data_IF_714575225525
#
_entry.id   IF_714575225525
#
_cell.length_a   1.000
_cell.length_b   1.000
_cell.length_c   1.000
_cell.angle_alpha   90.00
_cell.angle_beta   90.00
_cell.angle_gamma   90.00
#
_symmetry.space_group_name_H-M   'P 1'
#
loop_
_entity.id
_entity.type
_entity.pdbx_description
1 polymer ?
#
# COMPACT_ATOMS: atom_id res chain seq x y z
N UNK A 1 -38.64 -20.61 24.36
CA UNK A 1 -37.39 -21.05 24.89
C UNK A 1 -36.29 -21.23 23.95
N UNK A 2 -35.90 -19.97 23.54
CA UNK A 2 -33.85 -19.75 24.04
C UNK A 2 -33.47 -20.75 23.72
N UNK A 3 -32.62 -20.39 22.54
CA UNK A 3 -31.15 -20.68 22.12
C UNK A 3 -30.31 -19.13 21.68
N UNK A 4 -29.97 -18.71 22.40
CA UNK A 4 -29.04 -17.48 21.89
C UNK A 4 -27.56 -18.42 21.45
N UNK A 5 -27.41 -17.83 20.33
CA UNK A 5 -25.84 -18.69 20.01
C UNK A 5 -25.76 -17.42 18.82
N UNK A 6 -25.44 -16.27 19.81
CA UNK A 6 -24.08 -14.91 19.61
C UNK A 6 -22.88 -15.77 18.66
N UNK A 7 -22.73 -15.23 17.33
CA UNK A 7 -21.90 -15.63 16.58
C UNK A 7 -21.07 -14.16 16.99
N UNK A 8 -20.05 -14.32 18.11
CA UNK A 8 -19.04 -13.77 18.62
C UNK A 8 -17.74 -13.76 17.31
N UNK A 9 -17.92 -12.51 16.55
CA UNK A 9 -17.27 -12.61 15.57
C UNK A 9 -15.73 -11.66 16.28
N UNK A 10 -15.03 -11.96 16.81
CA UNK A 10 -14.09 -11.75 17.50
C UNK A 10 -12.88 -11.69 17.16
N UNK A 11 -12.45 -10.16 16.96
CA UNK A 11 -11.17 -9.90 16.97
C UNK A 11 -9.79 -10.19 16.49
N UNK A 12 -10.54 -11.62 15.39
CA UNK A 12 -9.44 -12.27 14.65
C UNK A 12 -8.42 -11.94 13.77
N UNK A 13 -7.78 -10.81 14.07
CA UNK A 13 -6.97 -9.91 13.20
C UNK A 13 -5.90 -9.20 14.18
N UNK A 14 -6.12 -9.28 15.48
CA UNK A 14 -5.17 -9.21 15.78
C UNK A 14 -3.61 -9.87 16.10
N UNK A 15 -3.30 -9.60 14.65
CA UNK A 15 -1.59 -10.10 14.72
C UNK A 15 -0.64 -9.48 15.99
N UNK A 16 0.13 -10.18 16.46
CA UNK A 16 1.30 -9.32 17.15
C UNK A 16 1.54 -8.08 16.67
N UNK A 17 2.00 -7.26 17.16
CA UNK A 17 2.37 -5.38 16.95
C UNK A 17 4.15 -6.16 16.22
N UNK A 18 4.07 -6.10 14.66
CA UNK A 18 5.05 -5.90 13.71
C UNK A 18 6.21 -4.65 13.99
N UNK A 19 7.08 -4.85 14.54
CA UNK A 19 8.42 -4.09 14.67
C UNK A 19 9.58 -3.94 13.97
N UNK A 20 9.33 -4.86 13.01
CA UNK A 20 10.09 -4.86 11.58
C UNK A 20 9.09 -4.32 10.06
N UNK A 21 10.28 -3.85 9.35
CA UNK A 21 9.80 -3.56 7.73
C UNK A 21 10.36 -4.58 7.50
N UNK A 22 10.13 -4.87 5.60
CA UNK A 22 10.39 -5.87 4.85
C UNK A 22 10.61 -5.17 3.39
N UNK A 23 11.60 -4.71 2.83
CA UNK A 23 11.55 -3.51 1.92
C UNK A 23 11.96 -4.89 0.67
N UNK A 24 11.62 -5.51 -1.04
CA UNK A 24 11.79 -5.73 -1.33
C UNK A 24 12.76 -5.23 -2.72
N UNK A 25 13.67 -5.34 -3.02
CA UNK A 25 14.23 -5.06 -4.46
C UNK A 25 13.94 -5.38 -5.44
N UNK A 26 13.70 -5.46 -6.48
CA UNK A 26 13.63 -5.72 -8.12
C UNK A 26 14.02 -5.44 -9.18
N UNK A 27 15.03 -6.02 -10.27
CA UNK A 27 15.01 -4.76 -11.29
C UNK A 27 14.24 -4.57 -11.98
N UNK A 28 14.04 -3.61 -13.06
CA UNK A 28 12.11 -3.00 -13.84
C UNK A 28 12.57 -4.26 -15.09
N UNK A 29 13.94 -4.66 -15.20
CA UNK A 29 14.10 -5.40 -16.58
C UNK A 29 12.89 -6.38 -16.53
N UNK A 30 12.76 -7.34 -15.42
CA UNK A 30 11.95 -8.29 -15.04
C UNK A 30 10.72 -8.05 -15.60
N UNK A 31 10.18 -6.73 -15.53
CA UNK A 31 8.64 -6.67 -16.52
C UNK A 31 9.19 -5.92 -17.97
N UNK A 32 10.26 -5.60 -18.14
CA UNK A 32 10.48 -4.61 -19.85
C UNK A 32 10.35 -6.31 -20.41
N UNK A 33 11.08 -7.51 -19.98
CA UNK A 33 11.33 -8.74 -21.05
C UNK A 33 9.97 -9.06 -21.39
N UNK A 34 9.06 -9.01 -21.04
CA UNK A 34 7.21 -9.46 -21.36
C UNK A 34 7.24 -9.19 -22.50
N UNK A 35 6.49 -9.86 -23.39
CA UNK A 35 6.51 -9.88 -24.52
C UNK A 35 5.36 -8.76 -25.16
N UNK A 36 3.91 -8.44 -24.62
CA UNK A 36 3.17 -8.00 -23.99
C UNK A 36 2.51 -7.04 -23.49
N UNK A 37 1.74 -6.38 -23.38
CA UNK A 37 1.20 -5.36 -22.72
C UNK A 37 0.47 -5.81 -21.58
N UNK A 38 -0.36 -7.18 -22.18
CA UNK A 38 -0.98 -7.80 -21.48
C UNK A 38 0.00 -8.90 -20.20
N UNK A 39 0.87 -9.29 -20.86
CA UNK A 39 1.92 -10.41 -20.21
C UNK A 39 2.97 -9.36 -19.19
N UNK A 40 2.93 -8.02 -19.33
CA UNK A 40 3.89 -7.05 -18.56
C UNK A 40 2.53 -6.75 -17.17
N UNK A 41 1.52 -6.69 -17.69
CA UNK A 41 0.53 -6.11 -16.54
C UNK A 41 0.24 -7.62 -15.44
N UNK A 42 0.44 -8.89 -16.02
CA UNK A 42 -0.08 -9.57 -15.37
C UNK A 42 1.32 -10.44 -14.52
N UNK A 43 2.41 -10.11 -15.41
CA UNK A 43 3.42 -9.77 -14.11
C UNK A 43 3.66 -9.29 -12.94
N UNK A 44 3.47 -8.00 -13.21
CA UNK A 44 2.96 -6.78 -12.22
C UNK A 44 2.17 -7.43 -11.09
N UNK A 45 1.04 -8.09 -11.81
CA UNK A 45 0.22 -8.59 -10.55
C UNK A 45 0.41 -9.98 -9.86
N UNK A 46 1.58 -10.55 -10.19
CA UNK A 46 1.87 -11.61 -9.62
C UNK A 46 2.95 -10.85 -8.70
N UNK A 47 3.74 -10.28 -9.06
CA UNK A 47 4.61 -9.45 -8.10
C UNK A 47 4.02 -8.74 -6.46
N UNK A 48 3.00 -8.07 -7.09
CA UNK A 48 1.96 -7.39 -6.52
C UNK A 48 1.08 -8.35 -5.55
N UNK A 49 1.10 -9.49 -5.65
CA UNK A 49 0.07 -10.67 -5.02
C UNK A 49 1.02 -11.16 -3.69
N UNK A 50 2.42 -11.68 -4.60
CA UNK A 50 3.38 -12.33 -4.09
C UNK A 50 3.54 -11.28 -2.40
N UNK A 51 3.79 -10.13 -2.79
CA UNK A 51 4.25 -9.07 -2.23
C UNK A 51 2.95 -8.37 -1.09
N UNK A 52 2.35 -8.80 -1.31
CA UNK A 52 0.81 -8.83 -0.50
C UNK A 52 0.63 -10.04 0.18
N UNK A 53 0.95 -11.62 -0.03
CA UNK A 53 0.79 -12.51 0.70
C UNK A 53 1.96 -12.57 1.81
N UNK A 54 2.54 -11.90 1.58
CA UNK A 54 4.54 -11.90 2.42
C UNK A 54 4.40 -10.68 3.02
N UNK A 55 3.66 -9.99 3.15
CA UNK A 55 3.29 -8.41 3.81
C UNK A 55 4.66 -7.55 3.98
N UNK A 56 4.83 -7.54 2.36
CA UNK A 56 6.26 -6.67 1.83
C UNK A 56 5.62 -4.95 2.56
N UNK A 57 6.28 -4.31 3.16
CA UNK A 57 5.85 -2.59 3.33
C UNK A 57 6.16 -1.68 2.18
N UNK A 58 7.57 -2.12 1.50
CA UNK A 58 8.18 -1.31 0.47
C UNK A 58 8.71 -2.25 -0.98
N UNK A 59 8.40 -2.01 -1.85
CA UNK A 59 8.87 -2.40 -3.07
C UNK A 59 9.74 -1.61 -3.81
N UNK A 60 11.14 -1.21 -4.31
CA UNK A 60 11.90 -0.48 -4.94
C UNK A 60 12.22 -1.26 -6.10
N UNK A 61 12.19 -0.72 -7.33
CA UNK A 61 12.25 -0.82 -8.71
C UNK A 61 13.19 -0.48 -9.19
N UNK A 62 14.50 -1.16 -9.39
CA UNK A 62 15.78 -0.49 -9.41
C UNK A 62 15.93 -0.83 -10.73
N UNK A 63 16.66 0.12 -11.67
CA UNK A 63 17.10 0.12 -12.90
C UNK A 63 18.46 -0.48 -12.76
N UNK A 64 18.85 -1.37 -14.10
CA UNK A 64 20.13 -2.19 -14.30
C UNK A 64 20.43 -1.54 -15.13
N UNK A 65 19.90 -1.13 -16.10
CA UNK A 65 21.01 -0.53 -17.44
C UNK A 65 21.08 0.95 -16.95
N UNK A 66 22.55 1.25 -17.22
CA UNK A 66 23.21 2.50 -17.58
C UNK A 66 23.17 2.95 -19.05
N UNK A 67 21.88 4.00 -18.84
CA UNK A 67 21.85 4.37 -20.18
C UNK A 67 22.10 5.47 -20.25
N UNK A 68 24.05 5.25 -21.25
CA UNK A 68 24.77 6.36 -21.34
C UNK A 68 23.58 6.88 -23.22
N UNK A 69 22.94 7.40 -23.28
CA UNK A 69 22.21 7.88 -24.19
C UNK A 69 21.58 6.64 -25.74
N UNK A 70 20.46 7.00 -25.54
CA UNK A 70 19.70 8.19 -26.05
C UNK A 70 18.27 8.08 -25.97
N UNK A 71 17.81 8.91 -24.99
CA UNK A 71 16.50 9.76 -25.33
C UNK A 71 16.88 10.77 -25.05
N UNK A 72 16.39 12.19 -25.56
CA UNK A 72 16.50 13.53 -25.36
C UNK A 72 15.92 14.28 -24.00
N UNK A 73 16.96 14.53 -23.35
CA UNK A 73 16.62 14.96 -21.75
C UNK A 73 15.32 16.04 -22.28
N UNK A 74 14.28 15.85 -21.68
CA UNK A 74 13.20 16.77 -21.56
C UNK A 74 12.89 17.36 -20.29
N UNK A 75 14.32 18.25 -20.16
CA UNK A 75 14.18 19.29 -19.18
C UNK A 75 13.12 20.02 -20.02
N UNK A 76 11.93 19.57 -19.37
CA UNK A 76 10.32 20.53 -18.27
C UNK A 76 9.63 20.06 -17.84
N UNK A 77 10.00 20.54 -16.73
CA UNK A 77 8.95 20.67 -15.46
C UNK A 77 7.09 20.68 -16.24
N UNK A 78 7.39 19.07 -16.15
CA UNK A 78 5.86 18.81 -15.16
C UNK A 78 6.05 17.03 -14.88
N UNK A 79 4.88 17.02 -13.84
CA UNK A 79 4.35 15.34 -13.25
C UNK A 79 4.28 14.64 -14.84
N UNK A 80 4.35 13.25 -14.41
CA UNK A 80 4.11 12.25 -15.52
C UNK A 80 5.24 11.55 -15.75
N UNK A 81 6.52 10.99 -14.81
CA UNK A 81 7.09 9.67 -15.19
C UNK A 81 6.38 8.87 -15.30
N UNK A 82 5.28 8.49 -14.72
CA UNK A 82 4.41 7.45 -14.46
C UNK A 82 3.27 7.63 -16.19
N UNK A 83 3.04 8.35 -16.82
CA UNK A 83 2.56 8.32 -18.11
C UNK A 83 2.28 6.96 -19.41
N UNK A 84 3.57 6.28 -19.16
CA UNK A 84 3.29 4.96 -19.21
C UNK A 84 2.55 3.69 -18.79
N UNK A 85 2.81 3.83 -17.72
CA UNK A 85 2.08 2.66 -16.87
C UNK A 85 0.53 3.42 -16.60
N UNK A 86 0.08 4.62 -17.21
CA UNK A 86 -1.35 5.17 -16.18
C UNK A 86 -2.29 5.10 -17.53
N UNK A 87 -2.16 4.85 -18.63
CA UNK A 87 -3.07 5.10 -19.67
C UNK A 87 -3.20 3.91 -20.97
N UNK A 88 -2.33 3.05 -21.03
CA UNK A 88 -2.71 1.63 -21.40
C UNK A 88 -2.88 0.42 -20.69
N UNK A 89 -2.89 0.23 -19.84
CA UNK A 89 -2.83 -1.22 -18.40
C UNK A 89 -4.39 -1.03 -18.20
N UNK A 90 -4.80 0.01 -18.05
CA UNK A 90 -6.46 -0.11 -17.43
C UNK A 90 -6.97 -0.91 -18.04
N UNK A 91 -7.02 -1.20 -19.17
CA UNK A 91 -7.82 -2.18 -20.15
C UNK A 91 -8.09 -3.37 -19.58
N UNK A 92 -6.49 -3.40 -18.65
CA UNK A 92 -6.80 -5.17 -18.29
C UNK A 92 -6.17 -5.33 -17.10
N UNK A 93 -7.15 -3.92 -16.46
CA UNK A 93 -6.64 -4.88 -14.45
C UNK A 93 -8.04 -5.41 -14.30
N UNK A 94 -8.51 -6.25 -15.43
CA UNK A 94 -9.59 -6.83 -15.05
C UNK A 94 -8.67 -8.34 -15.05
N UNK A 95 -7.47 -8.62 -15.74
CA UNK A 95 -6.70 -9.69 -15.72
C UNK A 95 -6.10 -9.82 -14.56
N UNK A 96 -6.11 -8.68 -13.29
CA UNK A 96 -5.34 -8.71 -11.93
C UNK A 96 -6.35 -10.05 -11.22
N UNK A 97 -5.42 -10.80 -10.74
CA UNK A 97 -5.74 -11.53 -9.53
C UNK A 97 -5.96 -9.93 -8.09
N UNK A 98 -7.21 -10.17 -7.50
CA UNK A 98 -7.26 -9.33 -6.43
C UNK A 98 -6.14 -9.52 -5.39
N UNK A 99 -5.70 -8.48 -4.83
CA UNK A 99 -4.81 -9.04 -4.14
C UNK A 99 -5.33 -8.92 -2.50
N UNK A 100 -6.51 -9.32 -2.16
CA UNK A 100 -6.71 -9.16 -0.82
C UNK A 100 -6.26 -8.96 -0.05
N UNK A 101 -5.79 -7.75 0.25
CA UNK A 101 -5.17 -7.32 1.19
C UNK A 101 -6.07 -7.12 2.80
N UNK A 102 -5.11 -7.16 4.03
CA UNK A 102 -6.05 -7.34 5.04
C UNK A 102 -6.56 -5.37 4.89
N UNK A 103 -6.33 -4.72 4.53
CA UNK A 103 -7.35 -3.35 4.57
C UNK A 103 -8.16 -3.10 3.04
N UNK A 104 -8.39 -4.04 2.20
CA UNK A 104 -9.42 -4.21 1.49
C UNK A 104 -10.75 -4.31 2.38
N UNK A 105 -10.99 -4.06 3.34
CA UNK A 105 -12.35 -4.43 4.15
C UNK A 105 -13.31 -3.60 3.62
N UNK A 106 -14.77 -5.49 3.75
CA UNK A 106 -15.98 -4.79 3.19
C UNK A 106 -16.71 -4.16 4.24
N UNK A 107 -17.58 -3.32 3.90
CA UNK A 107 -18.14 -2.04 4.74
C UNK A 107 -18.87 -3.23 6.50
N UNK A 108 -19.33 -3.85 5.95
CA UNK A 108 -19.71 -4.81 7.10
C UNK A 108 -18.47 -5.82 8.37
N UNK A 109 -17.43 -5.42 7.90
CA UNK A 109 -16.26 -6.20 8.57
C UNK A 109 -15.81 -4.86 9.50
N UNK A 110 -15.71 -5.01 10.68
CA UNK A 110 -15.80 -4.28 11.95
C UNK A 110 -13.54 -4.24 11.97
N UNK A 111 -13.28 -2.94 12.06
CA UNK A 111 -11.55 -2.61 12.10
C UNK A 111 -11.51 -1.26 12.65
N UNK A 112 -10.68 -1.42 13.64
CA UNK A 112 -10.53 -0.21 14.15
C UNK A 112 -9.79 0.73 13.25
N UNK A 113 -8.55 0.34 12.56
CA UNK A 113 -8.21 1.22 11.38
C UNK A 113 -8.90 0.95 9.97
N UNK A 114 -9.25 1.86 8.85
CA UNK A 114 -9.56 2.31 7.58
C UNK A 114 -8.82 3.22 7.05
N UNK A 115 -8.46 2.92 5.74
CA UNK A 115 -8.30 3.86 4.32
C UNK A 115 -9.25 4.61 4.50
N UNK A 116 -9.16 6.09 4.26
CA UNK A 116 -10.17 6.77 3.50
C UNK A 116 -9.66 7.77 2.76
N UNK A 117 -10.37 8.42 2.05
CA UNK A 117 -10.48 9.63 1.24
C UNK A 117 -11.31 10.97 2.04
N UNK A 118 -10.17 12.48 1.87
CA UNK A 118 -10.68 13.21 2.61
C UNK A 118 -11.68 13.71 1.60
N UNK A 119 -13.45 14.01 1.73
CA UNK A 119 -14.07 14.53 0.83
C UNK A 119 -14.23 15.98 1.03
N UNK A 120 -14.90 17.08 2.00
CA UNK A 120 -14.95 18.13 2.20
C UNK A 120 -14.94 18.66 4.05
N UNK A 121 -14.02 19.62 4.00
CA UNK A 121 -14.02 20.48 5.25
C UNK A 121 -15.58 20.78 5.31
N UNK A 122 -16.18 20.51 7.30
CA UNK A 122 -16.89 21.85 7.60
C UNK A 122 -16.46 22.34 9.04
N UNK A 123 -16.58 22.91 10.00
CA UNK A 123 -16.19 23.90 11.13
C UNK A 123 -16.14 22.92 11.87
N UNK A 124 -16.33 21.50 11.95
CA UNK A 124 -15.72 20.78 13.02
C UNK A 124 -14.61 19.88 12.61
N UNK A 125 -14.07 20.37 11.73
CA UNK A 125 -12.92 19.22 10.96
C UNK A 125 -13.27 18.71 9.71
N UNK A 126 -12.73 17.98 9.03
CA UNK A 126 -12.82 17.31 7.67
C UNK A 126 -13.70 15.98 7.34
N UNK A 127 -14.34 15.38 6.55
CA UNK A 127 -15.40 14.19 6.44
C UNK A 127 -14.65 13.53 5.61
N UNK A 128 -14.16 12.07 6.07
CA UNK A 128 -13.50 11.22 5.44
C UNK A 128 -14.38 10.18 4.86
N UNK A 129 -14.60 9.22 3.93
CA UNK A 129 -14.83 8.51 3.10
C UNK A 129 -14.05 6.82 3.36
N UNK A 130 -14.51 6.77 4.55
CA UNK A 130 -13.90 5.08 4.85
C UNK A 130 -14.01 3.76 4.13
N UNK A 131 -14.72 3.90 3.33
CA UNK A 131 -16.19 2.49 2.67
C UNK A 131 -16.46 2.35 3.93
N UNK A 132 -17.51 3.06 4.33
CA UNK A 132 -18.60 2.57 5.02
C UNK A 132 -20.10 3.72 4.69
N UNK A 133 -21.13 3.29 5.14
CA UNK A 133 -22.15 3.81 4.64
C UNK A 133 -22.62 5.52 4.86
N UNK A 134 -22.11 6.04 5.81
CA UNK A 134 -21.44 7.10 6.87
C UNK A 134 -19.97 7.32 6.38
N UNK A 135 -20.28 8.94 6.32
CA UNK A 135 -18.48 9.25 6.33
C UNK A 135 -17.80 9.58 7.65
N UNK A 136 -17.09 9.60 8.13
CA UNK A 136 -16.33 9.53 9.78
C UNK A 136 -15.67 11.12 9.35
N UNK A 137 -15.98 11.77 10.51
CA UNK A 137 -15.55 13.23 10.98
C UNK A 137 -14.50 13.08 11.84
N UNK A 138 -13.12 13.63 11.15
CA UNK A 138 -11.89 14.07 11.86
C UNK A 138 -11.25 15.43 12.41
N UNK A 139 -10.81 15.43 13.26
CA UNK A 139 -10.93 17.17 13.91
C UNK A 139 -10.05 18.00 12.95
N UNK A 140 -9.08 17.16 12.81
CA UNK A 140 -8.01 17.85 11.35
C UNK A 140 -8.80 18.41 10.32
N UNK A 141 -8.08 19.38 9.91
CA UNK A 141 -8.39 20.61 8.10
C UNK A 141 -7.45 19.96 7.43
N UNK A 142 -7.76 18.87 6.48
CA UNK A 142 -7.32 18.59 5.85
C UNK A 142 -7.60 18.57 4.40
N UNK A 143 -6.45 18.68 3.41
CA UNK A 143 -7.54 19.19 1.91
C UNK A 143 -7.74 17.89 1.19
N UNK A 144 -9.15 18.07 0.29
CA UNK A 144 -10.14 17.16 0.00
C UNK A 144 -9.19 16.47 -1.19
N UNK A 145 -9.77 15.62 -1.41
CA UNK A 145 -9.02 14.12 -2.21
C UNK A 145 -7.59 13.27 -2.07
N UNK A 146 -7.59 13.31 -0.18
CA UNK A 146 -6.29 13.09 -0.08
C UNK A 146 -6.47 11.55 0.60
N UNK A 147 -5.55 10.67 0.75
CA UNK A 147 -5.98 9.53 1.11
C UNK A 147 -5.07 9.68 2.49
N UNK A 148 -5.90 9.07 3.07
CA UNK A 148 -5.25 8.55 4.81
C UNK A 148 -5.76 7.20 5.44
N UNK A 149 -5.41 7.55 6.52
CA UNK A 149 -5.47 5.83 7.24
C UNK A 149 -6.50 6.88 8.88
N UNK A 150 -7.47 6.12 9.09
CA UNK A 150 -8.38 6.57 10.01
C UNK A 150 -8.74 5.47 11.06
N UNK A 151 -8.24 5.91 11.77
CA UNK A 151 -8.50 5.18 13.80
C UNK A 151 -9.75 5.91 14.09
N UNK A 152 -10.83 4.28 14.02
CA UNK A 152 -12.12 4.63 14.36
C UNK A 152 -12.59 4.70 15.94
N UNK A 153 -12.67 5.69 16.69
CA UNK A 153 -13.27 5.93 18.08
C UNK A 153 -14.25 4.87 18.50
N UNK A 154 -14.91 4.54 17.75
CA UNK A 154 -15.96 2.84 18.24
C UNK A 154 -16.41 2.06 17.04
N UNK A 155 -15.39 1.25 16.30
CA UNK A 155 -15.94 0.47 15.25
C UNK A 155 -16.64 -0.45 15.17
N UNK A 156 -17.53 -0.68 16.02
CA UNK A 156 -18.87 -1.54 16.28
C UNK A 156 -19.98 -0.66 16.05
N UNK A 157 -19.92 0.87 16.52
CA UNK A 157 -21.10 1.74 16.02
C UNK A 157 -21.10 3.22 15.40
N UNK A 158 -20.76 2.42 13.88
CA UNK A 158 -20.56 3.50 12.86
C UNK A 158 -21.75 3.98 12.37
N UNK A 159 -23.03 3.36 12.57
CA UNK A 159 -24.05 3.92 12.00
C UNK A 159 -25.09 5.37 12.66
N UNK A 160 -24.46 6.31 13.15
CA UNK A 160 -24.86 7.15 13.75
C UNK A 160 -23.58 8.39 13.70
N UNK A 161 -22.83 8.83 13.26
CA UNK A 161 -21.93 10.01 13.02
C UNK A 161 -20.35 9.26 13.81
N UNK A 162 -20.17 8.37 12.98
CA UNK A 162 -18.71 7.74 13.27
C UNK A 162 -17.24 8.63 13.63
N UNK A 163 -16.87 9.16 14.44
CA UNK A 163 -15.80 9.98 14.97
C UNK A 163 -13.96 9.21 15.04
N UNK A 164 -13.45 9.33 14.26
CA UNK A 164 -12.02 9.25 13.71
C UNK A 164 -10.83 10.03 14.13
N UNK A 165 -9.37 9.49 14.14
CA UNK A 165 -8.40 10.57 13.95
C UNK A 165 -7.44 9.98 12.92
N UNK A 166 -6.87 10.85 12.47
CA UNK A 166 -5.84 10.43 11.63
C UNK A 166 -4.81 10.29 11.66
N UNK A 167 -4.02 9.01 11.53
CA UNK A 167 -3.11 8.07 11.86
C UNK A 167 -2.10 8.15 11.07
N UNK A 168 -0.60 7.98 11.68
CA UNK A 168 0.13 7.50 10.59
C UNK A 168 -0.24 6.39 9.78
N UNK A 169 0.38 5.77 8.56
CA UNK A 169 -0.40 4.43 7.84
C UNK A 169 0.94 3.59 8.49
N UNK A 170 1.53 3.55 8.99
CA UNK A 170 2.53 2.39 9.93
C UNK A 170 1.89 1.70 11.27
N UNK A 171 1.46 2.99 11.79
CA UNK A 171 0.01 2.28 12.99
C UNK A 171 -0.59 1.30 13.05
N UNK A 172 -1.35 0.99 11.95
CA UNK A 172 -2.05 -0.25 12.08
C UNK A 172 -1.44 -1.87 12.11
N UNK A 173 0.17 -1.70 11.62
CA UNK A 173 1.23 -2.70 11.79
C UNK A 173 1.90 -2.43 13.07
N UNK A 174 2.04 -1.81 13.40
CA UNK A 174 3.10 -1.20 15.01
C UNK A 174 1.62 -1.80 16.09
N UNK A 175 0.64 -1.37 15.95
CA UNK A 175 -0.48 -1.48 17.07
C UNK A 175 -0.96 -2.81 16.79
N UNK A 176 -1.19 -3.05 15.82
CA UNK A 176 -2.18 -4.59 15.35
C UNK A 176 -1.71 -5.55 14.45
N UNK A 177 -0.27 -5.28 14.00
CA UNK A 177 0.31 -6.28 13.18
C UNK A 177 -0.43 -5.87 11.96
N UNK A 178 -0.92 -5.08 11.70
CA UNK A 178 -1.84 -5.87 10.74
C UNK A 178 -1.10 -5.33 8.92
N UNK A 179 -1.14 -5.88 8.06
CA UNK A 179 -0.74 -5.52 6.76
C UNK A 179 -1.58 -4.30 6.19
N UNK A 180 -0.47 -3.39 5.88
CA UNK A 180 -1.43 -1.98 5.58
C UNK A 180 -1.11 -1.64 4.09
N UNK A 181 -0.60 -2.67 3.25
CA UNK A 181 0.13 -2.44 1.79
C UNK A 181 1.62 -2.54 1.65
N UNK A 182 2.07 -1.57 0.91
CA UNK A 182 3.16 -1.67 0.14
C UNK A 182 3.36 -0.06 -0.62
N UNK A 183 4.44 0.36 -0.47
CA UNK A 183 5.19 1.75 -0.76
C UNK A 183 5.97 1.61 -2.12
N UNK A 184 6.26 2.04 -3.22
CA UNK A 184 6.74 1.97 -4.06
C UNK A 184 7.38 2.86 -4.49
N UNK A 185 8.89 2.48 -5.07
CA UNK A 185 10.26 3.67 -5.13
C UNK A 185 11.10 3.17 -6.15
N UNK A 186 11.45 4.07 -7.13
CA UNK A 186 12.27 3.86 -8.04
C UNK A 186 13.53 4.51 -7.62
N UNK A 187 14.35 3.20 -8.02
CA UNK A 187 15.99 3.67 -8.13
C UNK A 187 16.62 3.63 -9.66
N UNK A 188 17.56 4.39 -10.02
CA UNK A 188 18.63 4.39 -11.11
C UNK A 188 19.18 3.65 -11.24
N UNK A 189 19.59 2.93 -10.11
CA UNK A 189 20.79 1.53 -9.77
C UNK A 189 20.51 1.29 -8.45
N UNK A 190 21.37 -0.40 -8.67
CA UNK A 190 21.52 -0.93 -7.11
C UNK A 190 21.95 -0.27 -6.16
N UNK A 191 22.95 0.43 -6.24
CA UNK A 191 23.39 1.92 -5.27
C UNK A 191 22.70 2.66 -4.53
N UNK A 192 21.51 3.20 -5.45
CA UNK A 192 20.56 3.79 -5.06
C UNK A 192 19.60 3.43 -4.27
N UNK A 193 19.02 2.49 -4.26
CA UNK A 193 18.08 1.00 -3.44
C UNK A 193 18.78 1.15 -2.29
N UNK A 194 19.63 1.42 -1.58
CA UNK A 194 20.49 1.70 -0.46
C UNK A 194 20.79 3.83 0.13
N UNK A 195 21.10 3.86 -0.85
CA UNK A 195 21.26 5.41 -0.58
C UNK A 195 20.44 6.27 -0.18
N UNK A 196 19.34 6.37 -1.13
CA UNK A 196 17.66 6.96 -0.83
C UNK A 196 16.76 5.95 0.31
N UNK A 197 17.14 5.15 1.18
CA UNK A 197 16.81 4.95 1.87
C UNK A 197 15.35 6.00 2.77
N UNK A 198 14.11 5.22 2.63
CA UNK A 198 13.23 6.23 3.60
C UNK A 198 13.64 6.17 5.20
N UNK A 199 13.86 5.10 5.79
CA UNK A 199 15.02 4.76 7.24
C UNK A 199 15.97 5.80 7.65
N UNK A 200 16.14 6.21 8.31
CA UNK A 200 16.93 7.22 9.34
C UNK A 200 17.98 6.41 8.93
N UNK A 201 17.90 5.00 9.85
CA UNK A 201 19.20 3.97 9.75
C UNK A 201 19.30 3.18 9.11
N UNK A 202 18.88 3.20 7.60
CA UNK A 202 19.09 2.44 6.52
C UNK A 202 18.26 1.20 6.57
N UNK A 203 18.66 0.03 5.72
CA UNK A 203 18.39 -1.21 5.21
C UNK A 203 20.00 -1.77 6.73
N UNK A 204 19.10 -2.27 8.10
CA UNK A 204 20.17 -3.22 8.95
C UNK A 204 20.01 -4.49 8.59
N UNK A 205 19.83 -4.98 7.89
CA UNK A 205 19.49 -6.30 6.72
C UNK A 205 19.62 -6.37 5.60
N UNK A 206 20.72 -6.44 4.70
CA UNK A 206 20.56 -6.89 3.10
C UNK A 206 20.49 -8.21 3.13
N UNK A 207 19.54 -9.18 2.24
CA UNK A 207 20.27 -10.59 1.78
C UNK A 207 19.85 -10.34 0.44
N UNK A 208 20.66 -11.06 -0.16
CA UNK A 208 20.61 -11.04 -2.10
C UNK A 208 20.55 -12.61 -2.39
N UNK A 209 19.58 -12.96 -3.14
CA UNK A 209 19.54 -13.73 -3.52
C UNK A 209 19.91 -14.21 -5.01
N UNK A 210 21.16 -15.28 -5.37
CA UNK A 210 21.35 -15.74 -6.42
C UNK A 210 21.47 -17.26 -6.43
N UNK A 211 21.29 -18.03 -7.06
CA UNK A 211 21.41 -19.22 -7.78
C UNK A 211 23.06 -19.70 -7.07
N UNK A 212 23.82 -18.36 -7.19
CA UNK A 212 25.49 -18.82 -6.98
C UNK A 212 25.63 -18.46 -5.29
N UNK A 213 24.35 -18.28 -4.35
CA UNK A 213 24.59 -18.00 -3.29
C UNK A 213 25.11 -18.78 -2.44
N UNK A 214 25.38 -18.63 -1.47
CA UNK A 214 25.63 -20.05 -0.24
C UNK A 214 24.13 -19.94 0.83
N UNK A 215 24.10 -21.19 0.85
CA UNK A 215 23.44 -21.23 2.02
C UNK A 215 23.79 -21.00 3.31
N UNK A 216 22.61 -19.92 3.86
CA UNK A 216 23.14 -19.12 5.44
C UNK A 216 22.48 -20.40 6.29
#
# INVERSE_FOLDING_TARGET
DTRTAEKHTSLDQISRPRSYTVSLALPGSIISNAQTTELKTYLAGQIARAATIFNIDEIIVFSEVHIRLQMPFISSDNESSLGWIQTSHRRYAGLLNPLDAPHHLRADKVCKYREGVSVKNTDHGTLVDVGLRQHVLIPDKIPANVRITVSLTNPANVCKCAKGTAVSPTRPKEDLGLYWGYTTRMAAGLSEVFSNCPYESGYDLALGTSERGKIA
#
